data_IF_859309866491
#
_entry.id   IF_859309866491
#
_cell.length_a   1.000
_cell.length_b   1.000
_cell.length_c   1.000
_cell.angle_alpha   90.00
_cell.angle_beta   90.00
_cell.angle_gamma   90.00
#
_symmetry.space_group_name_H-M   'P 1'
#
loop_
_entity.id
_entity.type
_entity.pdbx_description
1 polymer ?
#
# COMPACT_ATOMS: atom_id res chain seq x y z
N UNK A 1 32.53 -2.96 -23.16
CA UNK A 1 32.24 -2.69 -21.43
C UNK A 1 32.24 -0.73 -21.72
N UNK A 2 31.30 -0.15 -21.38
CA UNK A 2 31.34 1.25 -21.62
C UNK A 2 31.90 1.62 -20.09
N UNK A 3 32.95 2.52 -20.72
CA UNK A 3 33.56 3.52 -19.28
C UNK A 3 32.66 3.41 -18.31
N UNK A 4 32.74 3.23 -17.11
CA UNK A 4 32.10 3.39 -15.65
C UNK A 4 32.37 5.02 -15.44
N UNK A 5 31.93 5.84 -15.73
CA UNK A 5 31.97 7.50 -15.58
C UNK A 5 32.04 7.23 -14.13
N UNK A 6 33.47 8.36 -13.64
CA UNK A 6 32.83 8.57 -12.08
C UNK A 6 31.66 10.03 -12.04
N UNK A 7 30.64 9.28 -11.43
CA UNK A 7 29.70 9.91 -11.36
C UNK A 7 29.56 10.47 -9.79
N UNK A 8 29.18 11.79 -9.30
CA UNK A 8 29.13 12.25 -8.23
C UNK A 8 27.80 11.62 -7.09
N UNK A 9 27.09 11.18 -7.48
CA UNK A 9 26.04 10.40 -7.39
C UNK A 9 26.39 8.96 -7.37
N UNK A 10 26.66 7.92 -6.33
CA UNK A 10 26.38 6.32 -6.38
C UNK A 10 25.25 6.03 -6.84
N UNK A 11 25.05 4.97 -7.60
CA UNK A 11 24.16 4.01 -7.87
C UNK A 11 23.17 3.63 -6.70
N UNK A 12 23.61 3.68 -5.49
CA UNK A 12 22.94 2.94 -4.50
C UNK A 12 23.31 3.95 -3.42
N UNK A 13 22.50 4.65 -3.02
CA UNK A 13 22.89 5.56 -1.55
C UNK A 13 22.41 4.48 -0.64
N UNK A 14 23.18 4.09 0.12
CA UNK A 14 22.70 3.83 1.67
C UNK A 14 23.16 4.73 2.56
N UNK A 15 21.96 4.56 4.05
CA UNK A 15 22.42 4.79 5.77
C UNK A 15 22.94 3.48 5.98
N UNK A 16 23.11 3.90 7.25
CA UNK A 16 24.03 2.99 8.21
C UNK A 16 23.11 2.27 9.25
N UNK A 17 23.17 1.88 9.88
CA UNK A 17 21.98 1.70 10.84
C UNK A 17 21.47 2.15 11.70
N UNK A 18 22.89 3.54 12.30
CA UNK A 18 22.49 4.48 12.72
C UNK A 18 22.01 5.59 12.69
N UNK A 19 21.46 5.63 11.56
CA UNK A 19 20.82 6.69 10.34
C UNK A 19 19.61 6.23 10.14
N UNK A 20 19.02 5.00 10.67
CA UNK A 20 18.07 4.80 10.61
C UNK A 20 17.06 5.30 11.56
N UNK A 21 15.05 5.49 11.14
CA UNK A 21 14.96 6.09 12.24
C UNK A 21 14.47 5.28 13.47
N UNK A 22 14.22 5.98 13.99
CA UNK A 22 13.92 6.10 15.66
C UNK A 22 12.99 6.49 16.36
N UNK A 23 12.19 7.00 15.09
CA UNK A 23 10.49 6.95 15.30
C UNK A 23 9.93 7.24 14.37
N UNK A 24 8.56 6.35 14.00
CA UNK A 24 7.69 6.76 13.10
C UNK A 24 6.91 8.29 13.25
N UNK A 25 6.75 8.37 11.82
CA UNK A 25 6.25 9.91 11.50
C UNK A 25 4.85 10.39 11.45
N UNK A 26 4.37 10.68 12.15
CA UNK A 26 2.68 10.82 12.43
C UNK A 26 2.53 12.00 11.57
N UNK A 27 1.73 12.16 10.58
CA UNK A 27 1.62 13.47 9.27
C UNK A 27 0.42 14.28 9.77
N UNK A 28 -0.79 13.46 10.33
CA UNK A 28 -1.72 13.71 10.72
C UNK A 28 -1.67 14.92 11.85
N UNK A 29 -0.35 15.10 12.78
CA UNK A 29 -0.10 15.94 13.57
C UNK A 29 0.05 17.42 12.86
N UNK A 30 0.69 17.33 11.72
CA UNK A 30 0.58 18.60 10.97
C UNK A 30 -0.71 18.65 10.14
N UNK A 31 -1.20 18.31 9.58
CA UNK A 31 -2.25 18.22 8.95
C UNK A 31 -3.55 18.93 9.78
N UNK A 32 -3.52 20.43 9.24
CA UNK A 32 -4.69 21.50 9.25
C UNK A 32 -6.50 20.60 9.17
N UNK A 33 -6.52 19.84 8.15
CA UNK A 33 -7.91 19.12 7.72
C UNK A 33 -7.44 17.45 8.20
N UNK A 34 -7.52 17.25 9.10
CA UNK A 34 -7.56 15.76 9.71
C UNK A 34 -8.38 14.85 9.12
N UNK A 35 -8.38 13.75 9.24
CA UNK A 35 -9.26 12.74 8.78
C UNK A 35 -10.23 12.65 9.57
N UNK A 36 -11.66 12.75 9.04
CA UNK A 36 -12.63 12.32 9.89
C UNK A 36 -12.52 10.78 10.39
N UNK A 37 -12.75 10.83 11.76
CA UNK A 37 -12.86 9.54 12.69
C UNK A 37 -13.80 8.39 12.23
N UNK A 38 -13.16 7.22 12.56
CA UNK A 38 -13.83 6.23 11.50
C UNK A 38 -15.31 6.37 12.64
N UNK A 39 -16.65 5.58 11.84
CA UNK A 39 -17.76 5.51 12.23
C UNK A 39 -18.07 4.16 12.60
N UNK A 40 -19.09 3.95 13.51
CA UNK A 40 -19.28 2.49 14.15
C UNK A 40 -20.58 2.27 12.96
N UNK A 41 -20.28 1.42 12.26
CA UNK A 41 -21.36 0.90 11.41
C UNK A 41 -22.70 1.09 11.76
N UNK A 42 -23.12 0.08 13.21
CA UNK A 42 -24.49 0.37 13.90
C UNK A 42 -25.33 1.74 14.55
N UNK A 43 -23.96 2.75 14.82
CA UNK A 43 -24.38 3.88 15.68
C UNK A 43 -24.47 4.66 15.07
N UNK A 44 -23.85 5.19 13.79
CA UNK A 44 -23.51 6.27 12.87
C UNK A 44 -22.46 7.05 13.50
N UNK A 45 -22.06 6.77 14.57
CA UNK A 45 -21.26 7.42 15.49
C UNK A 45 -19.72 7.43 15.93
N UNK A 46 -18.67 8.35 16.04
CA UNK A 46 -17.42 7.99 15.72
C UNK A 46 -17.03 6.72 17.01
N UNK A 47 -16.20 6.15 16.54
CA UNK A 47 -15.81 4.84 17.04
C UNK A 47 -15.10 4.89 18.37
N UNK A 48 -15.34 4.38 19.32
CA UNK A 48 -14.70 4.79 20.90
C UNK A 48 -13.63 3.50 20.57
N UNK A 49 -12.33 3.98 21.57
CA UNK A 49 -11.36 3.00 21.70
C UNK A 49 -11.82 1.53 22.28
N UNK A 50 -12.81 1.42 23.18
CA UNK A 50 -13.16 0.22 23.40
C UNK A 50 -13.69 -0.72 22.39
N UNK A 51 -14.39 0.12 21.93
CA UNK A 51 -15.02 -0.45 20.60
C UNK A 51 -14.22 -1.38 19.24
N UNK A 52 -12.97 0.11 19.02
CA UNK A 52 -12.24 -0.74 18.03
C UNK A 52 -11.29 -1.89 18.87
N UNK A 53 -11.20 -1.88 20.00
CA UNK A 53 -10.31 -2.89 20.53
C UNK A 53 -10.90 -4.28 20.71
N UNK A 54 -12.05 -4.27 20.08
CA UNK A 54 -12.93 -5.73 19.89
C UNK A 54 -12.50 -7.06 18.54
N UNK A 55 -11.55 -5.97 17.53
CA UNK A 55 -11.13 -5.58 16.33
C UNK A 55 -9.65 -5.69 16.03
N UNK A 56 -9.18 -4.78 16.70
CA UNK A 56 -7.58 -4.74 16.58
C UNK A 56 -6.49 -4.67 18.44
N UNK A 57 -5.79 -4.99 18.27
CA UNK A 57 -4.99 -4.56 19.08
C UNK A 57 -5.12 -3.45 19.86
N UNK A 58 -4.38 -3.58 21.38
CA UNK A 58 -4.82 -2.26 22.19
C UNK A 58 -4.02 -0.86 21.61
N UNK A 59 -2.84 -0.87 21.16
CA UNK A 59 -1.37 -0.24 20.43
C UNK A 59 -2.17 0.34 19.88
N UNK A 60 -2.28 -0.68 18.60
CA UNK A 60 -2.64 -0.12 17.21
C UNK A 60 -4.28 0.98 17.42
N UNK A 61 -4.93 0.65 18.35
CA UNK A 61 -6.31 1.61 18.42
C UNK A 61 -5.64 2.42 18.79
N UNK A 62 -4.71 2.78 19.49
CA UNK A 62 -4.16 4.10 20.28
C UNK A 62 -3.23 4.87 19.16
N UNK A 63 -2.40 4.46 18.23
CA UNK A 63 -1.83 4.56 17.26
C UNK A 63 -2.85 5.21 16.04
N UNK A 64 -4.22 4.47 16.06
CA UNK A 64 -5.11 4.90 14.99
C UNK A 64 -6.01 6.21 15.28
N UNK A 65 -5.97 6.04 16.75
CA UNK A 65 -6.72 7.44 17.13
C UNK A 65 -5.59 8.73 17.69
N UNK A 66 -3.97 8.66 17.35
CA UNK A 66 -3.65 9.77 17.91
C UNK A 66 -3.35 10.55 16.43
N UNK A 67 -3.96 11.42 16.70
CA UNK A 67 -3.93 12.76 15.40
C UNK A 67 -3.06 13.60 16.29
N UNK A 68 -2.40 13.97 17.02
CA UNK A 68 -1.60 15.06 17.57
C UNK A 68 -0.50 14.55 17.74
N UNK A 69 0.66 13.44 18.38
CA UNK A 69 1.79 13.07 18.49
C UNK A 69 2.51 13.22 16.99
N UNK A 70 3.46 14.22 17.12
CA UNK A 70 4.26 13.50 15.67
C UNK A 70 4.81 12.91 15.64
N UNK A 71 6.20 12.23 16.25
CA UNK A 71 7.33 11.44 16.24
C UNK A 71 6.43 9.89 17.52
N UNK A 72 6.25 8.98 17.00
CA UNK A 72 6.15 7.60 17.94
C UNK A 72 6.63 7.01 17.49
N UNK A 73 7.77 6.75 19.17
CA UNK A 73 8.87 6.03 18.88
C UNK A 73 8.97 4.44 18.30
N UNK A 74 9.41 4.01 17.95
CA UNK A 74 9.88 2.65 17.42
C UNK A 74 10.19 1.80 18.64
N UNK A 75 9.58 0.67 19.20
CA UNK A 75 10.13 0.02 19.77
C UNK A 75 11.39 -0.54 19.72
N UNK A 76 11.96 -0.94 20.21
CA UNK A 76 13.45 -1.30 20.39
C UNK A 76 13.28 -2.95 19.64
N UNK A 77 12.41 -3.66 19.75
CA UNK A 77 12.50 -5.28 19.56
C UNK A 77 12.13 -4.82 18.26
N UNK A 78 11.22 -4.09 17.56
CA UNK A 78 10.99 -3.71 15.83
C UNK A 78 11.76 -2.96 15.43
N UNK A 79 12.84 -2.19 16.60
CA UNK A 79 14.12 -1.91 15.38
C UNK A 79 15.35 -2.71 15.14
N UNK A 80 15.09 -3.31 16.28
CA UNK A 80 16.08 -4.65 16.49
C UNK A 80 15.75 -5.75 14.86
N UNK A 81 14.43 -5.71 14.63
CA UNK A 81 13.94 -6.64 13.72
C UNK A 81 14.14 -5.93 12.41
N UNK A 82 13.90 -4.46 11.98
CA UNK A 82 14.43 -3.47 11.11
C UNK A 82 15.56 -3.76 10.69
N UNK A 83 16.65 -3.95 11.69
CA UNK A 83 18.06 -4.05 11.68
C UNK A 83 18.59 -5.45 10.31
N UNK A 84 17.51 -6.16 10.21
CA UNK A 84 17.76 -7.36 9.46
C UNK A 84 17.28 -6.92 7.78
N UNK A 85 17.06 -5.83 7.82
CA UNK A 85 16.35 -6.02 6.45
C UNK A 85 16.66 -4.28 5.61
N UNK A 86 16.37 -3.31 7.18
CA UNK A 86 16.95 -1.52 6.26
C UNK A 86 18.36 -1.49 7.12
N UNK A 87 18.48 -0.25 6.62
CA UNK A 87 17.81 0.54 5.52
C UNK A 87 17.29 0.22 4.61
N UNK A 88 16.91 0.50 3.87
CA UNK A 88 16.08 -0.52 2.18
C UNK A 88 16.99 0.92 1.21
N UNK A 89 17.82 0.68 -0.11
CA UNK A 89 18.16 1.65 -0.81
C UNK A 89 17.36 2.71 -1.35
N UNK A 90 17.98 3.64 -1.69
CA UNK A 90 17.10 4.59 -2.26
C UNK A 90 18.46 4.69 -4.02
N UNK A 91 18.15 4.29 -4.85
CA UNK A 91 18.82 3.73 -6.46
C UNK A 91 18.52 4.98 -7.18
N UNK A 92 19.29 5.32 -7.94
CA UNK A 92 19.30 6.30 -9.10
C UNK A 92 19.55 5.41 -10.11
N UNK A 93 18.10 5.87 -10.92
CA UNK A 93 18.07 4.91 -12.35
C UNK A 93 18.90 5.11 -13.30
N UNK A 94 19.85 5.47 -13.73
CA UNK A 94 20.75 5.60 -15.11
C UNK A 94 20.37 5.20 -15.96
N UNK A 95 20.42 3.90 -15.87
CA UNK A 95 20.56 3.29 -17.62
C UNK A 95 18.68 3.26 -17.33
N UNK A 96 17.95 4.00 -16.70
CA UNK A 96 16.67 4.00 -17.39
C UNK A 96 16.86 5.52 -17.90
N UNK A 97 17.39 6.81 -17.27
CA UNK A 97 17.79 8.07 -17.39
C UNK A 97 18.63 7.98 -19.04
N UNK A 98 19.30 7.60 -19.15
CA UNK A 98 20.12 7.53 -20.61
C UNK A 98 19.80 6.76 -21.47
N UNK A 99 18.59 5.73 -21.25
CA UNK A 99 17.40 5.07 -22.60
C UNK A 99 16.19 6.12 -22.67
N UNK A 100 15.65 7.34 -21.88
CA UNK A 100 14.96 7.88 -22.11
C UNK A 100 15.88 9.24 -22.70
N UNK A 101 17.26 9.14 -22.60
CA UNK A 101 17.41 10.47 -23.14
C UNK A 101 17.54 11.52 -22.59
N UNK A 102 16.74 11.62 -21.09
CA UNK A 102 16.52 12.71 -20.34
C UNK A 102 17.48 13.73 -19.80
N UNK A 103 16.77 14.75 -19.18
CA UNK A 103 17.96 15.56 -18.52
C UNK A 103 17.52 15.54 -17.34
N UNK A 104 16.67 14.76 -16.40
CA UNK A 104 15.99 14.38 -15.29
C UNK A 104 16.40 13.30 -14.54
N UNK A 105 16.83 13.34 -13.36
CA UNK A 105 17.35 12.07 -12.50
C UNK A 105 15.97 11.51 -11.87
N UNK A 106 16.28 10.55 -11.87
CA UNK A 106 15.10 9.01 -11.47
C UNK A 106 15.97 8.83 -10.37
N UNK A 107 15.29 8.70 -9.13
CA UNK A 107 15.39 7.99 -7.96
C UNK A 107 14.53 6.86 -7.57
N UNK A 108 14.97 5.34 -6.96
CA UNK A 108 13.61 4.84 -6.72
C UNK A 108 13.76 4.35 -5.35
N UNK A 109 13.03 4.22 -4.32
CA UNK A 109 13.28 3.80 -3.74
C UNK A 109 13.00 2.42 -3.25
N UNK A 110 13.74 1.63 -2.77
CA UNK A 110 13.41 0.13 -3.01
C UNK A 110 13.02 -0.79 -1.92
N UNK A 111 11.95 -1.20 -1.62
CA UNK A 111 11.59 -1.87 -0.67
C UNK A 111 11.15 -2.78 -1.10
N UNK A 112 11.49 -4.00 -2.47
CA UNK A 112 11.81 -5.09 -1.99
C UNK A 112 13.06 -6.20 -2.22
N UNK A 113 14.10 -5.45 -1.43
CA UNK A 113 14.94 -6.23 -1.32
C UNK A 113 14.77 -7.07 0.15
N UNK A 114 13.76 -6.71 0.90
CA UNK A 114 13.64 -7.78 1.69
C UNK A 114 13.25 -8.78 1.77
N UNK A 115 13.80 -9.65 2.84
CA UNK A 115 12.97 -11.04 2.84
C UNK A 115 11.55 -11.36 2.53
N UNK A 116 10.81 -10.73 2.36
CA UNK A 116 9.19 -10.59 1.96
C UNK A 116 8.90 -10.46 0.84
N UNK A 117 10.19 -9.58 0.48
CA UNK A 117 9.82 -9.26 -0.78
C UNK A 117 9.03 -8.05 -1.32
N UNK A 118 8.70 -7.13 -0.60
CA UNK A 118 7.91 -5.85 -0.27
C UNK A 118 7.99 -4.80 0.66
N UNK A 119 7.30 -3.54 0.74
CA UNK A 119 7.38 -2.76 1.86
C UNK A 119 6.40 -3.11 2.70
N UNK A 120 5.67 -3.91 2.84
CA UNK A 120 4.49 -4.56 4.28
C UNK A 120 5.28 -5.13 4.93
N UNK A 121 6.40 -5.54 4.95
CA UNK A 121 6.76 -6.31 5.94
C UNK A 121 7.34 -5.40 7.01
N UNK A 122 7.38 -3.75 7.10
CA UNK A 122 7.56 -2.78 7.78
C UNK A 122 6.12 -2.24 8.70
N UNK A 123 4.81 -2.98 8.40
CA UNK A 123 3.99 -2.95 9.12
C UNK A 123 3.54 -4.28 9.77
N UNK A 124 3.63 -5.29 9.52
CA UNK A 124 4.04 -6.56 9.48
C UNK A 124 4.45 -7.14 11.29
N UNK A 125 5.72 -6.32 10.89
CA UNK A 125 6.71 -6.67 12.28
C UNK A 125 5.97 -6.09 13.51
N UNK A 126 5.96 -4.54 12.98
CA UNK A 126 5.21 -3.61 14.00
C UNK A 126 3.64 -4.21 14.33
N UNK A 127 2.74 -4.52 14.04
CA UNK A 127 1.11 -5.47 14.17
C UNK A 127 1.23 -6.57 14.72
N UNK A 128 2.42 -7.26 14.20
CA UNK A 128 2.70 -8.30 15.18
C UNK A 128 3.37 -8.82 16.70
N UNK A 129 3.97 -7.69 16.41
CA UNK A 129 4.55 -6.98 18.06
C UNK A 129 3.72 -6.77 18.57
N UNK A 130 2.65 -6.22 18.36
CA UNK A 130 2.01 -5.19 19.57
C UNK A 130 0.91 -6.21 19.56
N UNK A 131 0.64 -7.28 19.20
CA UNK A 131 -0.09 -8.79 19.36
C UNK A 131 0.29 -9.34 20.76
N UNK A 132 1.95 -10.04 20.01
CA UNK A 132 2.56 -10.37 20.96
C UNK A 132 2.38 -9.91 22.33
N UNK A 133 3.26 -8.94 21.91
CA UNK A 133 2.84 -8.01 23.57
C UNK A 133 1.90 -7.40 24.33
N UNK A 134 0.38 -7.65 23.80
CA UNK A 134 -0.65 -7.96 24.46
C UNK A 134 -1.03 -9.39 24.87
N UNK A 135 -0.24 -10.24 24.18
CA UNK A 135 -0.48 -11.33 24.90
C UNK A 135 -1.37 -12.56 24.21
N UNK A 136 -1.28 -12.13 22.75
CA UNK A 136 -2.30 -12.87 21.97
C UNK A 136 -1.48 -13.93 21.44
N UNK A 137 -2.38 -14.98 21.03
CA UNK A 137 -2.09 -16.11 20.18
C UNK A 137 -1.73 -16.27 19.05
N UNK A 138 -2.96 -15.08 18.11
CA UNK A 138 -2.83 -15.57 16.86
C UNK A 138 -3.23 -14.30 16.44
N UNK A 139 -3.12 -14.03 14.89
CA UNK A 139 -3.95 -12.96 14.32
C UNK A 139 -4.58 -13.61 13.04
N UNK A 140 -5.26 -12.95 12.44
CA UNK A 140 -6.25 -12.89 11.32
C UNK A 140 -5.90 -11.45 10.37
N UNK A 141 -5.99 -11.91 9.15
CA UNK A 141 -6.08 -10.78 7.91
C UNK A 141 -6.15 -11.20 6.70
N UNK A 142 -6.42 -10.09 5.94
CA UNK A 142 -6.80 -10.44 4.12
C UNK A 142 -5.42 -9.95 3.57
N UNK A 143 -5.60 -10.62 2.31
CA UNK A 143 -4.35 -10.46 1.37
C UNK A 143 -4.71 -10.40 0.15
N UNK A 144 -4.19 -9.23 -0.70
CA UNK A 144 -4.60 -9.22 -2.73
C UNK A 144 -3.77 -9.89 -3.03
N UNK A 145 -2.59 -9.65 -3.85
CA UNK A 145 -1.53 -10.48 -4.22
C UNK A 145 -0.83 -11.08 -3.04
N UNK A 146 -1.07 -11.36 -2.20
CA UNK A 146 -0.37 -12.01 -1.30
C UNK A 146 1.40 -11.78 -1.03
N UNK A 147 1.53 -10.34 -0.77
CA UNK A 147 2.56 -9.31 0.14
C UNK A 147 2.09 -8.83 1.35
N UNK A 148 1.57 -8.85 1.48
CA UNK A 148 0.85 -8.48 3.11
C UNK A 148 0.98 -10.20 3.89
N UNK A 149 0.58 -10.96 2.84
CA UNK A 149 0.17 -11.85 3.92
C UNK A 149 1.71 -13.02 3.97
N UNK A 150 2.39 -13.15 2.84
CA UNK A 150 4.15 -13.25 2.50
C UNK A 150 4.89 -12.58 4.06
N UNK A 151 4.52 -11.34 4.06
CA UNK A 151 5.41 -10.32 4.89
C UNK A 151 4.45 -10.51 7.10
N UNK A 152 3.43 -10.86 6.57
CA UNK A 152 2.29 -10.70 8.39
C UNK A 152 3.13 -12.69 8.29
N UNK A 153 2.98 -13.23 7.51
CA UNK A 153 3.19 -14.45 7.78
C UNK A 153 4.84 -14.82 8.65
N UNK A 154 5.66 -14.34 7.62
CA UNK A 154 6.78 -13.77 8.41
C UNK A 154 7.14 -13.68 9.71
N UNK A 155 6.55 -12.25 9.98
CA UNK A 155 6.96 -11.67 10.96
C UNK A 155 5.79 -12.56 12.23
N UNK A 156 4.69 -13.02 11.99
CA UNK A 156 4.51 -13.93 13.25
C UNK A 156 5.52 -15.42 13.26
N UNK A 157 5.51 -16.12 12.13
CA UNK A 157 6.73 -17.26 12.36
C UNK A 157 7.94 -16.51 13.74
N UNK A 158 8.51 -15.89 13.39
CA UNK A 158 9.31 -15.00 14.21
C UNK A 158 8.82 -14.44 15.72
N UNK A 159 7.83 -14.33 15.62
CA UNK A 159 7.13 -14.02 17.27
C UNK A 159 6.89 -15.24 18.04
N UNK A 160 6.37 -15.99 17.14
CA UNK A 160 5.68 -17.40 17.88
C UNK A 160 4.20 -17.12 17.73
N UNK A 161 3.54 -16.55 17.07
CA UNK A 161 1.98 -16.14 16.31
C UNK A 161 1.00 -16.60 15.29
N UNK A 162 0.17 -17.62 15.93
CA UNK A 162 -0.84 -18.20 14.90
C UNK A 162 -1.08 -16.77 13.78
N UNK A 163 -1.12 -17.23 12.42
CA UNK A 163 -1.38 -16.75 11.21
C UNK A 163 -2.47 -17.14 10.61
N UNK A 164 -3.49 -16.82 10.38
CA UNK A 164 -4.75 -16.58 9.07
C UNK A 164 -4.92 -15.42 8.28
N UNK A 165 -4.28 -16.57 7.30
CA UNK A 165 -4.94 -15.41 6.00
C UNK A 165 -5.41 -15.68 5.40
N UNK A 166 -6.49 -14.72 4.80
CA UNK A 166 -7.32 -14.74 3.34
C UNK A 166 -7.46 -14.15 2.43
N UNK A 167 -6.63 -14.93 1.58
CA UNK A 167 -6.30 -14.08 0.39
C UNK A 167 -7.31 -14.50 -0.67
N UNK A 168 -7.47 -13.04 -1.24
CA UNK A 168 -8.50 -12.91 -2.59
C UNK A 168 -8.06 -14.29 -3.56
N UNK A 169 -9.62 -14.29 -4.22
CA UNK A 169 -9.53 -16.00 -4.92
C UNK A 169 -8.81 -15.58 -6.15
N UNK A 170 -9.10 -14.82 -6.64
CA UNK A 170 -8.27 -14.78 -8.25
C UNK A 170 -6.79 -14.71 -8.09
N UNK A 171 -6.32 -14.01 -6.98
CA UNK A 171 -4.63 -13.95 -6.68
C UNK A 171 -4.18 -15.02 -6.17
N UNK A 172 -4.83 -16.15 -5.16
CA UNK A 172 -4.44 -17.10 -4.68
C UNK A 172 -4.21 -18.12 -5.70
N UNK A 173 -5.35 -18.35 -6.68
CA UNK A 173 -5.02 -18.89 -8.25
C UNK A 173 -4.08 -18.81 -9.11
N UNK A 174 -3.96 -17.29 -9.74
CA UNK A 174 -2.67 -16.71 -10.25
C UNK A 174 -1.32 -16.63 -9.45
N UNK A 175 -1.46 -16.57 -8.51
CA UNK A 175 0.09 -16.63 -7.61
C UNK A 175 0.32 -17.67 -6.63
N UNK A 176 0.40 -19.07 -6.77
CA UNK A 176 0.67 -20.59 -6.26
C UNK A 176 1.94 -20.33 -5.36
N UNK A 177 2.67 -19.43 -5.48
CA UNK A 177 4.25 -19.53 -5.14
C UNK A 177 4.03 -18.69 -3.91
N UNK A 178 3.50 -17.47 -3.62
CA UNK A 178 2.58 -16.82 -2.67
C UNK A 178 2.33 -17.24 -1.67
N UNK A 179 1.15 -18.45 -1.98
CA UNK A 179 0.57 -19.02 -0.95
C UNK A 179 1.87 -20.03 -0.50
N UNK A 180 2.39 -20.86 -1.32
CA UNK A 180 3.64 -21.77 -0.57
C UNK A 180 4.23 -21.26 0.39
N UNK A 181 4.84 -20.09 -0.22
CA UNK A 181 5.90 -19.16 1.03
C UNK A 181 5.06 -18.79 2.19
N UNK A 182 3.43 -18.48 2.31
CA UNK A 182 3.05 -18.02 3.61
C UNK A 182 2.85 -19.39 4.00
N UNK A 183 2.49 -21.03 3.52
CA UNK A 183 2.67 -21.69 3.93
C UNK A 183 3.63 -22.50 4.97
N UNK A 184 5.14 -22.20 4.41
CA UNK A 184 6.48 -22.47 4.65
C UNK A 184 6.42 -21.84 5.78
N UNK A 185 5.94 -20.75 6.13
CA UNK A 185 6.14 -19.75 7.13
C UNK A 185 5.41 -20.21 8.31
N UNK A 186 3.76 -21.29 8.17
CA UNK A 186 3.43 -21.66 9.11
C UNK A 186 1.82 -21.22 9.40
N UNK A 187 1.49 -20.21 7.69
CA UNK A 187 0.21 -19.86 7.94
C UNK A 187 -0.83 -20.57 7.21
N UNK A 188 -1.94 -20.58 8.31
CA UNK A 188 -3.51 -20.80 7.09
C UNK A 188 -3.96 -19.98 6.34
N UNK A 189 -4.15 -20.15 4.93
CA UNK A 189 -3.96 -19.61 3.62
C UNK A 189 -5.38 -20.41 3.10
N UNK A 190 -6.52 -19.54 3.06
CA UNK A 190 -7.59 -19.46 2.59
C UNK A 190 -8.41 -18.21 1.33
N UNK A 191 -8.98 -19.25 0.87
CA UNK A 191 -8.85 -18.27 -0.50
C UNK A 191 -10.28 -17.77 -0.58
N UNK A 192 -10.48 -16.34 -0.69
CA UNK A 192 -11.42 -15.72 -0.06
C UNK A 192 -12.52 -15.09 -1.58
N UNK A 193 -13.55 -14.73 -1.71
CA UNK A 193 -14.44 -15.51 -0.15
C UNK A 193 -14.55 -16.75 -0.17
N UNK A 194 -14.73 -17.25 0.44
CA UNK A 194 -14.69 -18.64 1.26
C UNK A 194 -16.32 -19.30 1.52
N UNK A 195 -16.40 -20.75 2.16
CA UNK A 195 -17.44 -21.01 2.68
C UNK A 195 -17.03 -21.58 4.13
N UNK A 196 -15.87 -21.07 4.58
CA UNK A 196 -15.49 -21.00 5.72
C UNK A 196 -15.77 -20.15 7.33
N UNK A 197 -16.69 -19.29 6.69
CA UNK A 197 -17.21 -17.76 7.30
C UNK A 197 -18.06 -17.79 7.14
N UNK A 198 -19.11 -17.38 8.03
CA UNK A 198 -20.93 -16.78 7.54
C UNK A 198 -20.72 -15.30 6.71
N UNK A 199 -19.69 -14.84 6.53
CA UNK A 199 -20.07 -13.50 5.61
C UNK A 199 -19.32 -13.94 4.26
N UNK A 200 -18.10 -14.62 4.13
CA UNK A 200 -18.02 -15.25 2.61
C UNK A 200 -19.01 -16.20 2.32
N UNK A 201 -19.95 -17.05 3.00
CA UNK A 201 -21.27 -17.56 2.35
C UNK A 201 -21.87 -16.88 2.07
N UNK A 202 -22.74 -15.39 2.45
CA UNK A 202 -22.99 -14.41 2.06
C UNK A 202 -23.25 -13.66 0.60
N UNK A 203 -21.40 -13.64 0.62
CA UNK A 203 -21.19 -13.06 -0.75
C UNK A 203 -21.26 -13.61 -2.08
N UNK A 204 -20.69 -14.82 -1.58
CA UNK A 204 -20.67 -16.14 -2.86
C UNK A 204 -22.59 -16.18 -3.13
N UNK A 205 -23.29 -16.32 -2.35
CA UNK A 205 -24.80 -16.17 -2.63
C UNK A 205 -25.45 -15.60 -3.30
N UNK A 206 -25.06 -14.04 -3.16
CA UNK A 206 -24.78 -13.03 -3.84
C UNK A 206 -24.10 -13.11 -5.02
N UNK A 207 -23.11 -13.13 -4.58
CA UNK A 207 -22.26 -13.40 -5.94
C UNK A 207 -21.45 -14.58 -6.38
N UNK A 208 -22.10 -15.52 -7.16
CA UNK A 208 -21.23 -17.01 -7.33
C UNK A 208 -20.20 -17.05 -8.20
N UNK A 209 -20.13 -16.11 -9.03
CA UNK A 209 -18.85 -16.31 -9.88
C UNK A 209 -17.56 -15.19 -9.42
N UNK A 210 -17.73 -14.76 -8.20
CA UNK A 210 -16.60 -13.52 -7.80
C UNK A 210 -15.33 -14.07 -7.81
N UNK A 211 -14.70 -12.99 -8.65
CA UNK A 211 -13.32 -13.06 -8.89
C UNK A 211 -12.35 -12.64 -7.04
N UNK A 212 -13.12 -12.11 -6.27
CA UNK A 212 -13.06 -11.76 -4.94
C UNK A 212 -12.48 -10.63 -4.88
N UNK A 213 -12.03 -9.67 -3.90
CA UNK A 213 -11.83 -8.44 -3.05
C UNK A 213 -10.95 -8.01 -2.55
N UNK A 214 -10.18 -7.31 -1.79
CA UNK A 214 -9.78 -7.04 -1.10
C UNK A 214 -11.13 -7.37 0.69
N UNK A 215 -12.09 -6.13 0.24
CA UNK A 215 -13.12 -6.01 0.83
C UNK A 215 -13.75 -7.04 1.38
N UNK A 216 -13.61 -8.31 0.71
CA UNK A 216 -14.44 -9.44 0.52
C UNK A 216 -13.46 -10.21 1.60
N UNK A 217 -12.23 -10.12 1.67
CA UNK A 217 -10.93 -10.76 2.42
C UNK A 217 -10.61 -10.24 4.08
N UNK A 218 -11.49 -8.76 3.61
CA UNK A 218 -11.24 -8.42 5.40
C UNK A 218 -12.32 -8.66 5.80
N UNK A 219 -13.55 -8.31 5.13
CA UNK A 219 -14.74 -9.30 6.21
C UNK A 219 -14.79 -10.43 6.50
N UNK A 220 -14.26 -11.35 5.85
CA UNK A 220 -13.54 -12.98 6.83
C UNK A 220 -12.38 -13.11 7.81
N UNK A 221 -11.76 -12.22 7.48
CA UNK A 221 -10.29 -11.94 8.27
C UNK A 221 -11.06 -11.48 9.41
N UNK A 222 -11.91 -10.40 10.00
CA UNK A 222 -12.92 -9.96 10.48
C UNK A 222 -13.24 -10.67 11.62
N UNK A 223 -14.61 -11.56 10.72
CA UNK A 223 -15.50 -12.68 11.51
C UNK A 223 -14.69 -13.87 11.74
N UNK A 224 -13.05 -13.96 11.52
CA UNK A 224 -12.61 -15.10 11.99
C UNK A 224 -11.78 -14.53 13.31
N UNK A 225 -11.49 -13.60 13.17
CA UNK A 225 -10.78 -12.81 14.36
C UNK A 225 -12.10 -12.94 15.29
N UNK A 226 -12.80 -12.76 15.50
CA UNK A 226 -14.07 -12.05 16.06
C UNK A 226 -14.62 -13.44 16.98
N UNK A 227 -14.43 -14.60 16.04
CA UNK A 227 -15.16 -16.08 16.33
C UNK A 227 -13.75 -16.67 17.39
N UNK A 228 -12.28 -16.23 17.13
CA UNK A 228 -11.30 -16.78 17.83
C UNK A 228 -11.04 -16.39 18.85
N UNK A 229 -10.88 -17.44 20.06
CA UNK A 229 -10.31 -16.73 21.21
C UNK A 229 -8.67 -16.13 21.25
N UNK A 230 -8.57 -15.08 21.89
CA UNK A 230 -7.11 -14.65 21.91
C UNK A 230 -6.36 -14.43 20.43
N UNK A 231 -7.35 -13.92 19.27
CA UNK A 231 -6.86 -13.63 18.17
C UNK A 231 -7.31 -12.16 17.73
N UNK A 232 -6.85 -11.43 17.30
CA UNK A 232 -7.33 -10.54 16.78
C UNK A 232 -6.76 -9.96 15.42
N UNK A 233 -7.49 -9.14 14.61
CA UNK A 233 -7.75 -8.87 13.09
C UNK A 233 -6.11 -7.74 12.98
N UNK A 234 -5.14 -8.34 11.89
CA UNK A 234 -4.47 -7.34 11.52
C UNK A 234 -4.71 -6.66 10.15
N UNK A 235 -3.86 -5.84 9.52
CA UNK A 235 -3.98 -5.39 8.23
C UNK A 235 -3.23 -4.58 7.35
N UNK A 236 -2.81 -4.68 6.17
CA UNK A 236 -1.51 -4.27 5.55
C UNK A 236 -1.68 -2.65 4.61
N UNK A 237 -3.04 -2.06 5.37
CA UNK A 237 -3.26 -0.66 4.09
C UNK A 237 -4.40 0.00 4.86
N UNK A 238 -5.30 1.04 4.70
CA UNK A 238 -5.77 2.06 4.53
C UNK A 238 -6.08 2.92 6.08
N UNK A 239 -5.65 2.06 6.85
CA UNK A 239 -5.92 2.42 8.47
C UNK A 239 -4.57 3.49 8.99
N UNK A 240 -4.96 4.47 9.20
CA UNK A 240 -3.71 5.37 9.69
C UNK A 240 -2.37 5.30 10.67
N UNK A 241 -2.78 4.00 11.46
CA UNK A 241 -1.45 3.37 12.06
C UNK A 241 -0.58 2.59 11.19
N UNK A 242 -1.11 1.79 9.95
CA UNK A 242 -0.62 1.47 8.75
C UNK A 242 0.39 2.50 7.80
N UNK A 243 -0.52 3.75 7.50
CA UNK A 243 0.84 4.90 6.74
C UNK A 243 1.95 5.30 8.26
N UNK A 244 1.50 5.58 9.30
CA UNK A 244 2.29 5.52 10.45
C UNK A 244 3.41 4.68 10.31
N UNK A 245 3.64 3.21 10.43
CA UNK A 245 4.51 2.41 10.41
C UNK A 245 5.09 2.51 8.83
N UNK A 246 4.35 2.69 8.10
CA UNK A 246 4.91 3.08 6.32
C UNK A 246 6.12 4.42 6.90
N UNK A 247 5.58 4.84 7.27
CA UNK A 247 6.34 6.85 7.13
C UNK A 247 8.31 6.37 7.45
N UNK A 248 8.56 4.69 7.56
CA UNK A 248 9.95 4.71 7.82
C UNK A 248 10.86 5.00 6.30
N UNK A 249 9.94 4.79 5.11
CA UNK A 249 9.87 4.41 3.61
C UNK A 249 10.81 5.91 3.29
N UNK A 250 9.75 6.87 3.96
CA UNK A 250 9.33 8.57 3.74
C UNK A 250 11.07 9.30 4.89
N UNK A 251 11.19 8.66 5.81
CA UNK A 251 12.09 9.09 6.33
C UNK A 251 13.26 8.68 6.16
N UNK A 252 14.08 7.18 5.86
CA UNK A 252 14.77 7.27 4.95
C UNK A 252 15.26 7.58 3.27
N UNK A 253 14.16 7.80 2.88
CA UNK A 253 14.40 8.52 1.41
C UNK A 253 14.81 9.86 1.44
N UNK A 254 14.07 10.28 2.94
CA UNK A 254 14.27 11.87 2.58
C UNK A 254 16.07 11.98 3.66
N UNK A 255 16.19 11.37 4.47
CA UNK A 255 17.96 11.01 5.24
C UNK A 255 18.71 10.75 4.00
N UNK A 256 18.56 9.73 2.79
CA UNK A 256 19.45 9.20 1.94
C UNK A 256 19.56 10.68 0.79
N UNK A 257 18.23 11.23 0.41
CA UNK A 257 18.54 12.44 -0.44
C UNK A 257 19.38 13.62 0.64
N UNK A 258 19.05 13.88 1.42
CA UNK A 258 19.50 15.33 2.64
C UNK A 258 21.21 14.97 2.94
N UNK A 259 21.52 13.52 2.49
CA UNK A 259 22.77 13.20 2.58
C UNK A 259 23.70 13.50 1.43
N UNK A 260 23.35 13.72 0.36
CA UNK A 260 24.02 14.02 -1.08
C UNK A 260 23.28 15.39 -1.67
N UNK A 261 22.64 16.19 -0.43
CA UNK A 261 21.88 17.48 -0.70
C UNK A 261 20.83 17.64 -2.08
N UNK A 262 19.85 16.25 -2.24
CA UNK A 262 19.43 16.54 -3.22
C UNK A 262 18.24 16.33 -3.09
N UNK A 263 17.19 17.64 -3.89
CA UNK A 263 15.80 18.01 -3.43
C UNK A 263 14.86 17.39 -4.31
N UNK A 264 13.68 16.70 -4.32
CA UNK A 264 12.77 15.87 -5.17
C UNK A 264 12.23 17.37 -5.45
N UNK A 265 11.50 17.20 -6.66
CA UNK A 265 10.60 18.03 -7.47
C UNK A 265 9.58 17.25 -7.32
N UNK A 266 9.36 15.75 -7.76
CA UNK A 266 8.71 15.21 -8.33
C UNK A 266 8.48 13.97 -7.36
N UNK A 267 7.28 13.15 -6.46
CA UNK A 267 7.16 11.85 -5.36
C UNK A 267 6.35 11.28 -5.95
N UNK A 268 6.57 10.31 -6.55
CA UNK A 268 5.65 9.53 -7.00
C UNK A 268 4.97 7.95 -6.27
N UNK A 269 4.42 7.60 -6.08
CA UNK A 269 4.00 6.21 -5.94
C UNK A 269 2.43 5.62 -6.15
N UNK A 270 2.86 4.32 -6.57
CA UNK A 270 1.39 3.73 -6.58
C UNK A 270 0.41 3.75 -5.35
N UNK A 271 -0.61 3.34 -5.44
CA UNK A 271 -2.06 3.81 -4.80
C UNK A 271 -3.13 2.62 -4.99
N UNK A 272 -3.23 1.80 -4.25
CA UNK A 272 -4.37 0.71 -3.45
C UNK A 272 -4.93 1.47 -2.54
N UNK A 273 -4.88 0.75 -1.10
CA UNK A 273 -5.20 1.29 -0.18
C UNK A 273 -4.59 2.36 0.64
N UNK A 274 -3.23 2.88 -0.17
CA UNK A 274 -2.67 4.34 0.22
C UNK A 274 -1.39 3.98 1.19
N UNK A 275 -1.15 3.14 1.63
CA UNK A 275 0.30 2.42 2.59
C UNK A 275 1.17 2.61 2.35
N UNK A 276 1.65 2.48 1.26
CA UNK A 276 3.18 2.37 0.56
C UNK A 276 3.30 4.03 -0.04
N UNK A 277 2.39 4.80 -0.45
CA UNK A 277 2.25 6.27 -0.80
C UNK A 277 2.35 6.98 0.22
N UNK A 278 1.68 6.85 1.01
CA UNK A 278 1.04 7.54 2.16
C UNK A 278 2.38 7.60 3.24
N UNK A 279 3.25 6.61 3.50
CA UNK A 279 4.50 6.33 4.22
C UNK A 279 6.12 7.28 3.69
N UNK A 280 5.75 6.72 2.14
CA UNK A 280 6.74 7.17 1.38
C UNK A 280 6.49 8.86 1.55
N UNK A 281 5.67 9.62 1.18
CA UNK A 281 5.22 10.78 1.19
C UNK A 281 5.18 11.63 2.48
N UNK A 282 5.41 10.90 3.57
CA UNK A 282 4.57 11.28 4.95
C UNK A 282 5.91 12.91 5.54
N UNK A 283 7.14 12.64 5.33
CA UNK A 283 7.78 13.77 5.24
C UNK A 283 8.46 14.76 5.00
N UNK A 284 7.89 14.52 3.32
CA UNK A 284 7.61 15.88 2.62
C UNK A 284 6.19 16.37 2.58
N UNK A 285 5.08 15.78 2.65
CA UNK A 285 3.91 16.46 2.82
C UNK A 285 4.41 17.49 4.10
N UNK A 286 4.51 16.70 5.67
CA UNK A 286 5.02 17.27 6.61
C UNK A 286 6.06 18.67 6.50
N UNK A 287 6.52 18.44 5.57
CA UNK A 287 7.54 20.12 5.02
C UNK A 287 6.31 20.73 3.91
N UNK A 288 5.54 20.23 3.57
CA UNK A 288 4.81 21.22 2.78
C UNK A 288 3.51 22.05 3.64
N UNK A 289 3.35 20.95 4.64
CA UNK A 289 2.06 21.73 5.74
C UNK A 289 2.76 22.59 6.54
N UNK A 290 4.06 22.93 7.10
CA UNK A 290 4.66 23.65 8.01
C UNK A 290 4.89 24.80 6.63
N UNK A 291 5.08 24.59 5.40
CA UNK A 291 5.50 25.65 4.83
C UNK A 291 7.20 25.95 4.38
N UNK A 292 7.68 24.48 4.67
CA UNK A 292 9.19 24.74 4.42
C UNK A 292 9.68 24.04 3.37
N UNK A 293 8.70 23.25 2.03
CA UNK A 293 9.11 23.12 1.02
C UNK A 293 7.60 22.84 0.26
N UNK A 294 8.00 22.91 -0.96
CA UNK A 294 6.50 22.24 -2.01
C UNK A 294 7.37 21.58 -2.86
N UNK A 295 6.21 20.46 -3.18
CA UNK A 295 6.50 19.19 -3.87
C UNK A 295 5.67 18.39 -4.34
N UNK A 296 6.06 18.15 -6.03
CA UNK A 296 4.72 17.86 -6.94
C UNK A 296 4.57 16.21 -6.40
N UNK A 297 3.37 15.55 -6.09
CA UNK A 297 3.29 14.32 -4.97
C UNK A 297 2.15 14.08 -6.14
N UNK A 298 2.52 12.59 -6.86
CA UNK A 298 1.46 11.87 -7.75
C UNK A 298 1.62 10.73 -7.04
N UNK A 299 -0.14 9.99 -6.51
CA UNK A 299 -0.99 9.07 -7.01
C UNK A 299 -0.68 8.23 -7.97
N UNK A 300 -0.46 7.29 -7.96
CA UNK A 300 -0.69 6.36 -9.26
C UNK A 300 -1.76 5.16 -9.03
N UNK A 301 -3.09 5.03 -9.08
CA UNK A 301 -3.68 3.71 -9.35
C UNK A 301 -4.06 3.23 -10.84
N UNK A 302 -4.74 1.77 -10.70
CA UNK A 302 -5.01 1.38 -12.04
C UNK A 302 -6.07 1.56 -12.51
N UNK A 303 -6.49 1.80 -13.83
CA UNK A 303 -7.54 2.12 -14.60
C UNK A 303 -8.72 1.67 -14.46
N UNK A 304 -8.41 0.25 -13.75
CA UNK A 304 -9.33 -0.93 -13.50
C UNK A 304 -10.20 -1.13 -12.21
N UNK A 305 -9.08 -0.02 -11.55
CA UNK A 305 -10.02 0.36 -9.67
C UNK A 305 -9.48 1.61 -8.91
N UNK A 306 -10.23 2.67 -10.14
CA UNK A 306 -10.04 4.29 -9.96
C UNK A 306 -10.18 5.46 -8.74
N UNK A 307 -10.20 4.88 -7.80
CA UNK A 307 -11.07 5.45 -6.45
C UNK A 307 -10.50 6.46 -6.64
N UNK A 308 -9.71 7.32 -6.63
CA UNK A 308 -9.13 8.79 -6.43
C UNK A 308 -9.98 9.79 -8.03
N UNK A 309 -9.33 8.93 -8.77
CA UNK A 309 -9.60 9.20 -10.21
C UNK A 309 -10.88 9.71 -10.46
N UNK A 310 -11.59 8.41 -10.43
CA UNK A 310 -12.85 8.49 -10.31
C UNK A 310 -14.21 8.05 -9.34
N UNK A 311 -13.60 8.04 -8.03
CA UNK A 311 -14.43 7.89 -7.26
C UNK A 311 -15.47 9.13 -6.67
N UNK A 312 -15.70 8.90 -5.33
CA UNK A 312 -16.63 10.00 -4.36
C UNK A 312 -15.98 10.11 -3.06
N UNK A 313 -15.61 11.48 -2.79
CA UNK A 313 -15.32 11.26 -1.60
C UNK A 313 -16.39 11.21 -0.08
N UNK A 314 -16.92 10.13 0.26
CA UNK A 314 -17.96 9.72 1.02
C UNK A 314 -17.56 9.07 2.31
N UNK A 315 -17.90 8.30 3.43
CA UNK A 315 -17.74 7.37 4.57
C UNK A 315 -18.54 6.39 3.84
N UNK A 316 -17.88 5.69 3.69
CA UNK A 316 -18.23 4.10 3.17
C UNK A 316 -17.76 2.97 4.26
N UNK A 317 -18.34 2.06 3.86
CA UNK A 317 -17.31 0.68 4.52
C UNK A 317 -16.12 0.35 4.55
N UNK A 318 -15.31 -0.16 5.38
CA UNK A 318 -13.88 -0.73 4.96
C UNK A 318 -13.97 -2.07 4.12
N UNK A 319 -15.23 -2.47 4.60
CA UNK A 319 -15.11 -3.90 3.38
C UNK A 319 -16.45 -4.04 3.18
N UNK A 320 -16.45 -5.27 2.23
CA UNK A 320 -17.96 -5.46 1.36
C UNK A 320 -18.66 -6.18 1.99
N UNK A 321 -18.88 -6.69 2.83
CA UNK A 321 -19.79 -7.71 4.36
C UNK A 321 -20.21 -6.75 5.16
N UNK A 322 -19.72 -5.24 5.02
CA UNK A 322 -20.34 -4.32 5.77
C UNK A 322 -20.53 -4.46 7.15
N UNK A 323 -19.58 -5.05 8.14
CA UNK A 323 -18.68 -5.36 9.43
C UNK A 323 -17.87 -4.77 10.23
N UNK A 324 -16.81 -4.36 8.80
CA UNK A 324 -16.10 -3.20 9.59
C UNK A 324 -16.16 -1.86 9.56
N UNK A 325 -15.60 -0.54 10.68
CA UNK A 325 -15.79 0.60 10.52
C UNK A 325 -16.03 1.05 9.29
N UNK A 326 -17.31 2.21 8.83
CA UNK A 326 -16.78 3.30 8.24
C UNK A 326 -15.67 4.53 8.51
N UNK A 327 -15.41 4.33 7.27
CA UNK A 327 -14.42 5.83 6.71
C UNK A 327 -14.47 6.70 6.07
N UNK A 328 -14.24 7.92 6.22
CA UNK A 328 -14.27 9.10 5.46
C UNK A 328 -13.57 8.68 4.42
N UNK A 329 -13.34 8.50 2.79
CA UNK A 329 -12.56 8.20 1.99
C UNK A 329 -12.73 8.63 0.61
N UNK A 330 -12.17 8.66 -0.28
CA UNK A 330 -12.28 8.39 -1.80
C UNK A 330 -13.09 7.12 -1.79
N UNK A 331 -13.76 6.84 -2.27
CA UNK A 331 -14.41 4.97 -2.87
C UNK A 331 -15.13 5.15 -4.25
N UNK A 332 -15.10 3.70 -4.29
CA UNK A 332 -15.86 3.77 -5.97
C UNK A 332 -17.02 2.45 -5.17
N UNK A 333 -17.20 2.48 -3.34
CA UNK A 333 -18.55 1.75 -3.20
C UNK A 333 -18.25 0.28 -2.37
N UNK A 334 -18.96 0.34 -1.64
CA UNK A 334 -18.67 -1.20 -0.65
C UNK A 334 -18.67 -2.44 -1.36
N UNK A 335 -19.41 -2.09 -2.51
CA UNK A 335 -19.91 -3.27 -3.30
C UNK A 335 -19.31 -3.48 -4.76
N UNK A 336 -18.55 -2.12 -5.40
CA UNK A 336 -17.66 -2.81 -5.99
C UNK A 336 -16.55 -3.93 -6.58
N UNK A 337 -16.37 -4.63 -7.20
CA UNK A 337 -15.85 -5.62 -6.92
C UNK A 337 -14.62 -5.20 -8.51
N UNK A 338 -13.33 -5.10 -8.18
CA UNK A 338 -12.47 -4.65 -9.55
C UNK A 338 -12.22 -5.78 -10.41
N UNK A 339 -11.52 -5.66 -11.91
CA UNK A 339 -11.62 -6.83 -12.59
C UNK A 339 -10.50 -7.28 -11.94
N UNK A 340 -10.44 -8.89 -12.55
CA UNK A 340 -8.90 -9.22 -12.30
C UNK A 340 -7.92 -9.03 -12.89
N UNK A 341 -7.12 -7.77 -12.57
CA UNK A 341 -5.81 -7.09 -13.12
C UNK A 341 -4.98 -7.92 -12.36
N UNK A 342 -3.81 -7.69 -12.84
CA UNK A 342 -2.46 -8.45 -12.46
C UNK A 342 -1.70 -8.03 -11.06
N UNK A 343 -2.17 -6.50 -11.06
CA UNK A 343 -1.81 -5.72 -9.58
C UNK A 343 -2.80 -5.80 -8.73
N UNK A 344 -3.02 -7.03 -8.08
CA UNK A 344 -3.87 -7.42 -7.28
C UNK A 344 -3.67 -6.51 -5.58
N UNK A 345 -2.21 -5.93 -5.16
CA UNK A 345 -2.44 -5.21 -4.17
C UNK A 345 -3.32 -3.80 -4.40
N UNK A 346 -3.36 -3.51 -5.32
CA UNK A 346 -4.21 -2.42 -5.71
C UNK A 346 -5.59 -2.12 -5.76
N UNK A 347 -6.10 -3.68 -5.27
CA UNK A 347 -7.61 -3.98 -5.89
C UNK A 347 -8.50 -4.03 -4.57
N UNK A 348 -8.53 -2.25 -4.13
CA UNK A 348 -9.36 -1.90 -3.34
C UNK A 348 -10.26 -0.60 -3.41
N UNK A 349 -11.91 -1.56 -3.31
CA UNK A 349 -12.46 0.08 -3.70
C UNK A 349 -12.75 1.63 -2.95
N UNK A 350 -11.94 1.82 -2.01
CA UNK A 350 -11.19 3.26 -1.11
C UNK A 350 -10.02 2.96 -0.87
N UNK A 351 -9.52 4.50 -0.48
CA UNK A 351 -8.34 4.75 -0.40
C UNK A 351 -8.15 5.29 1.06
N UNK A 352 -7.03 5.32 2.02
CA UNK A 352 -6.71 5.94 2.85
C UNK A 352 -7.19 7.01 3.36
N UNK A 353 -7.72 7.63 4.65
CA UNK A 353 -8.73 8.38 5.18
C UNK A 353 -7.55 9.68 4.85
N UNK A 354 -5.92 9.75 5.28
CA UNK A 354 -5.10 10.16 5.41
C UNK A 354 -4.78 10.99 3.81
N UNK A 355 -4.61 9.58 2.99
CA UNK A 355 -4.26 10.30 1.60
C UNK A 355 -5.49 10.59 0.68
N UNK A 356 -6.77 10.30 1.63
CA UNK A 356 -7.99 10.82 0.44
C UNK A 356 -8.57 12.33 0.94
N UNK A 357 -8.01 12.41 2.61
CA UNK A 357 -8.21 13.95 2.71
C UNK A 357 -6.95 14.42 2.13
N UNK A 358 -5.98 14.57 1.97
CA UNK A 358 -4.47 15.30 1.04
C UNK A 358 -4.90 15.47 -0.19
N UNK A 359 -5.68 14.21 -0.81
CA UNK A 359 -6.13 14.33 -2.53
C UNK A 359 -7.27 15.59 -2.26
N UNK A 360 -8.61 15.28 -1.52
CA UNK A 360 -9.13 16.17 -1.16
C UNK A 360 -8.69 18.23 -0.67
N UNK A 361 -7.82 17.93 -0.66
CA UNK A 361 -6.95 19.38 0.03
C UNK A 361 -6.41 19.91 -0.87
N UNK A 362 -6.06 19.10 -2.51
CA UNK A 362 -5.19 19.59 -3.52
C UNK A 362 -3.78 19.47 -3.22
N UNK A 363 -3.73 18.67 -1.90
CA UNK A 363 -2.17 18.80 -1.52
C UNK A 363 -0.86 17.69 -3.00
N UNK A 364 -1.80 16.47 -3.22
CA UNK A 364 -1.33 15.91 -4.07
C UNK A 364 -2.05 15.62 -5.50
N UNK A 365 -1.64 15.12 -6.80
CA UNK A 365 -2.39 14.63 -7.71
C UNK A 365 -2.68 13.34 -8.00
N UNK A 366 -3.68 12.87 -8.63
CA UNK A 366 -3.97 10.97 -8.54
C UNK A 366 -4.05 10.94 -10.53
N UNK A 367 -3.31 9.79 -10.53
CA UNK A 367 -3.68 9.22 -11.90
C UNK A 367 -3.67 7.85 -12.23
N UNK A 368 -4.99 7.60 -12.99
CA UNK A 368 -5.02 6.23 -13.54
C UNK A 368 -4.04 5.69 -14.66
N UNK A 369 -3.88 4.29 -14.33
CA UNK A 369 -2.67 3.61 -15.62
C UNK A 369 -3.66 2.13 -16.06
N UNK A 370 -3.36 1.93 -17.07
CA UNK A 370 -4.29 0.96 -17.74
C UNK A 370 -2.60 -0.33 -17.70
N UNK A 371 -3.33 -1.55 -17.09
CA UNK A 371 -2.21 -2.39 -17.07
C UNK A 371 -1.43 -3.16 -18.29
N UNK A 372 -1.71 -2.39 -19.28
CA UNK A 372 -0.88 -3.33 -20.74
C UNK A 372 0.58 -2.27 -20.41
N UNK A 373 0.29 -0.83 -19.92
CA UNK A 373 0.94 0.47 -20.25
C UNK A 373 2.03 0.08 -19.09
N UNK A 374 1.72 -0.20 -18.15
CA UNK A 374 2.35 -0.76 -17.05
C UNK A 374 3.29 -1.62 -17.17
N UNK A 375 2.85 -2.70 -17.90
CA UNK A 375 4.12 -3.80 -17.73
C UNK A 375 4.47 -3.44 -19.02
N UNK A 376 4.51 -2.67 -19.78
CA UNK A 376 5.67 -1.93 -20.93
C UNK A 376 6.59 -1.26 -20.34
N UNK A 377 6.04 -0.44 -19.39
CA UNK A 377 6.89 0.61 -18.18
C UNK A 377 7.63 -0.67 -17.23
N UNK A 378 7.36 -2.12 -16.96
CA UNK A 378 7.72 -2.93 -16.00
C UNK A 378 9.23 -3.47 -16.45
N UNK A 379 8.83 -4.18 -18.32
CA UNK A 379 9.69 -4.41 -19.03
C UNK A 379 10.54 -3.24 -19.08
N UNK A 380 11.07 -2.33 -19.54
CA UNK A 380 11.93 -1.70 -20.06
C UNK A 380 12.30 -0.95 -19.34
N UNK A 381 11.94 -1.04 -17.42
CA UNK A 381 12.50 -0.81 -16.30
C UNK A 381 13.34 -2.11 -15.69
N UNK A 382 12.78 -3.73 -16.09
CA UNK A 382 13.77 -4.23 -15.56
C UNK A 382 15.01 -4.59 -16.70
N UNK A 383 15.11 -4.20 -17.95
CA UNK A 383 15.93 -4.74 -19.21
C UNK A 383 16.92 -3.27 -18.90
N UNK A 384 16.31 -1.90 -18.26
CA UNK A 384 17.86 -0.73 -18.22
C UNK A 384 18.11 -1.25 -16.31
N UNK A 385 17.11 -1.55 -15.29
CA UNK A 385 18.11 -1.29 -14.42
C UNK A 385 18.30 -3.06 -13.74
N UNK A 386 17.89 -3.99 -14.60
CA UNK A 386 18.13 -5.26 -13.50
C UNK A 386 17.30 -5.53 -12.76
N UNK A 387 16.18 -4.69 -12.66
CA UNK A 387 15.35 -5.28 -11.62
C UNK A 387 13.88 -5.41 -11.77
N UNK A 388 13.15 -7.23 -11.76
CA UNK A 388 12.12 -7.14 -12.25
C UNK A 388 11.06 -6.52 -11.21
N UNK A 389 10.27 -5.51 -11.37
CA UNK A 389 9.69 -4.91 -10.45
C UNK A 389 8.17 -5.88 -10.25
N UNK A 390 7.48 -5.50 -9.18
CA UNK A 390 5.88 -5.83 -8.78
C UNK A 390 5.22 -5.68 -9.75
N UNK A 391 4.05 -5.66 -10.42
CA UNK A 391 2.74 -4.72 -11.04
C UNK A 391 2.39 -3.46 -10.30
N UNK A 392 2.20 -4.02 -9.26
CA UNK A 392 2.02 -2.54 -8.04
C UNK A 392 2.78 -1.29 -8.20
N UNK A 393 4.13 -1.60 -8.13
CA UNK A 393 5.22 -0.51 -8.84
C UNK A 393 5.51 -0.06 -9.76
N UNK A 394 4.83 -0.39 -10.89
CA UNK A 394 5.35 -0.38 -12.21
C UNK A 394 4.23 0.66 -12.21
N UNK A 395 3.36 1.12 -11.83
CA UNK A 395 2.23 1.74 -11.74
C UNK A 395 3.07 2.94 -12.33
N UNK A 396 3.77 3.73 -10.93
CA UNK A 396 4.77 4.70 -10.71
C UNK A 396 6.17 4.86 -11.23
N UNK A 397 6.79 3.43 -11.87
CA UNK A 397 7.17 3.72 -12.92
C UNK A 397 6.55 3.66 -14.03
N UNK A 398 5.55 3.66 -14.96
CA UNK A 398 5.22 4.53 -15.70
C UNK A 398 4.66 5.58 -16.09
N UNK A 399 4.42 6.32 -14.81
CA UNK A 399 4.15 7.53 -14.29
C UNK A 399 5.29 8.48 -14.60
N UNK A 400 6.61 7.85 -13.97
CA UNK A 400 7.70 8.79 -13.75
C UNK A 400 8.18 8.67 -14.89
N UNK A 401 8.35 7.51 -16.05
CA UNK A 401 8.68 7.66 -17.39
C UNK A 401 8.00 8.69 -18.20
N UNK A 402 6.56 8.69 -18.09
CA UNK A 402 6.29 10.15 -18.75
C UNK A 402 6.46 11.46 -18.03
N UNK A 403 6.45 11.77 -16.88
CA UNK A 403 7.02 12.65 -16.49
C UNK A 403 8.65 13.44 -16.95
N UNK A 404 9.54 12.12 -17.13
CA UNK A 404 10.94 12.49 -17.48
C UNK A 404 10.76 12.61 -18.92
N UNK A 405 9.83 11.79 -19.69
CA UNK A 405 9.71 12.15 -21.21
C UNK A 405 9.28 13.93 -21.47
N UNK A 406 8.27 14.17 -20.26
CA UNK A 406 7.51 15.63 -20.27
C UNK A 406 9.27 16.86 -20.22
N UNK A 407 9.61 16.20 -19.06
CA UNK A 407 10.53 17.14 -18.61
C UNK A 407 11.53 17.10 -20.05
N UNK A 408 12.16 16.10 -20.88
CA UNK A 408 13.12 16.19 -21.67
C UNK A 408 12.30 16.98 -22.88
N UNK A 409 11.18 17.20 -22.93
CA UNK A 409 10.02 18.25 -24.22
C UNK A 409 10.42 19.25 -23.79
N UNK A 410 10.15 19.39 -22.65
CA UNK A 410 10.26 20.65 -21.81
C UNK A 410 11.34 21.76 -21.68
N UNK A 411 13.23 20.54 -22.16
CA UNK A 411 14.38 21.10 -21.37
C UNK A 411 14.57 20.82 -20.56
N UNK A 412 13.72 20.30 -18.91
CA UNK A 412 13.69 20.88 -17.49
C UNK A 412 14.49 19.29 -17.05
N UNK A 413 15.16 19.81 -16.21
CA UNK A 413 15.97 18.63 -15.34
C UNK A 413 15.22 18.91 -13.83
N UNK A 414 14.61 17.38 -14.08
CA UNK A 414 14.33 17.54 -12.72
C UNK A 414 14.62 16.16 -11.75
N UNK A 415 14.49 16.29 -10.19
CA UNK A 415 14.66 14.91 -9.69
C UNK A 415 13.10 14.81 -9.37
N UNK A 416 12.97 13.33 -9.90
CA UNK A 416 12.13 12.15 -9.35
C UNK A 416 12.18 11.14 -8.49
N UNK A 417 11.50 11.32 -7.39
CA UNK A 417 11.66 10.08 -6.62
C UNK A 417 10.61 8.90 -6.86
N UNK A 418 10.36 7.92 -6.75
CA UNK A 418 9.76 6.84 -7.21
C UNK A 418 9.87 6.03 -5.90
N UNK A 419 8.58 4.92 -5.05
CA UNK A 419 8.79 4.17 -4.33
C UNK A 419 8.06 2.88 -5.43
N UNK A 420 9.62 2.06 -4.83
CA UNK A 420 9.99 0.60 -5.84
C UNK A 420 9.36 0.10 -4.64
N UNK A 421 7.98 -0.70 -4.81
CA UNK A 421 7.27 -0.69 -3.67
C UNK A 421 7.28 -2.71 -3.19
N UNK A 422 8.03 -3.32 -4.09
CA UNK A 422 7.94 -4.65 -4.16
C UNK A 422 8.50 -5.31 -5.08
N UNK A 423 9.61 -6.85 -5.18
CA UNK A 423 10.21 -7.42 -6.32
C UNK A 423 8.87 -8.12 -7.22
N UNK A 424 8.57 -8.62 -8.68
CA UNK A 424 7.95 -8.93 -9.37
C UNK A 424 8.52 -10.69 -9.68
N UNK A 425 9.31 -11.46 -8.77
CA UNK A 425 9.91 -12.62 -9.09
C UNK A 425 8.15 -13.68 -9.08
N UNK A 426 7.60 -13.01 -8.40
CA UNK A 426 6.29 -13.73 -7.52
C UNK A 426 5.07 -13.63 -8.83
N UNK A 427 5.45 -12.69 -9.41
CA UNK A 427 4.27 -12.07 -10.38
C UNK A 427 4.44 -12.73 -12.35
N UNK A 428 5.73 -13.72 -12.24
CA UNK A 428 5.96 -14.23 -13.82
C UNK A 428 4.68 -14.55 -14.25
N UNK A 429 3.73 -15.39 -14.07
CA UNK A 429 1.96 -15.46 -14.56
C UNK A 429 1.84 -13.97 -15.28
N UNK A 430 2.00 -12.61 -14.62
CA UNK A 430 1.59 -11.91 -15.42
C UNK A 430 2.70 -11.84 -16.74
N UNK A 431 3.48 -11.31 -16.00
CA UNK A 431 5.03 -11.25 -17.68
C UNK A 431 4.59 -11.89 -18.58
N UNK A 432 4.43 -13.04 -18.01
CA UNK A 432 4.26 -14.24 -19.28
C UNK A 432 3.18 -14.02 -20.41
N UNK A 433 1.72 -13.17 -19.59
CA UNK A 433 0.45 -13.07 -20.44
C UNK A 433 0.69 -11.98 -21.09
N UNK A 434 1.81 -11.10 -20.69
CA UNK A 434 2.18 -9.77 -21.07
C UNK A 434 2.76 -10.27 -22.53
N UNK A 435 3.46 -11.15 -22.16
CA UNK A 435 4.94 -11.13 -23.32
C UNK A 435 4.08 -12.15 -24.42
N UNK A 436 3.25 -12.57 -24.31
CA UNK A 436 2.12 -13.82 -25.07
C UNK A 436 1.06 -13.21 -25.50
N UNK A 437 0.81 -11.90 -25.21
CA UNK A 437 0.12 -10.89 -26.20
C UNK A 437 -2.04 -11.07 -25.18
N UNK A 438 -1.63 -11.88 -24.06
CA UNK A 438 -2.78 -12.61 -23.80
C UNK A 438 -2.96 -11.35 -22.56
N UNK A 439 -2.96 -10.27 -22.28
CA UNK A 439 -2.53 -9.21 -21.47
C UNK A 439 -4.01 -8.37 -21.85
N UNK A 440 -5.19 -7.48 -21.14
CA UNK A 440 -6.39 -6.74 -22.54
C UNK A 440 -6.54 -5.72 -20.74
N UNK A 441 -7.23 -4.45 -21.57
CA UNK A 441 -6.81 -3.66 -20.52
C UNK A 441 -8.63 -3.80 -20.01
N UNK A 442 -9.18 -3.61 -18.57
CA UNK A 442 -10.28 -3.62 -18.29
C UNK A 442 -10.37 -2.26 -16.98
N UNK A 443 -11.22 -1.68 -17.96
CA UNK A 443 -11.06 0.26 -17.43
C UNK A 443 -13.57 -0.42 -16.66
N UNK A 444 -13.37 0.31 -15.60
CA UNK A 444 -15.21 0.21 -14.81
C UNK A 444 -15.64 1.18 -16.07
N UNK A 445 -16.84 0.57 -17.13
CA UNK A 445 -17.79 1.78 -17.13
C UNK A 445 -18.84 2.44 -16.26
N UNK A 446 -18.91 3.46 -16.63
CA UNK A 446 -19.71 4.62 -15.88
C UNK A 446 -20.84 3.83 -15.31
N UNK A 447 -21.73 2.83 -15.87
CA UNK A 447 -22.40 2.25 -15.03
C UNK A 447 -22.41 0.99 -14.02
N UNK A 448 -20.78 0.64 -13.88
CA UNK A 448 -20.11 -0.09 -12.79
C UNK A 448 -19.62 0.81 -11.97
N UNK A 449 -19.35 1.79 -12.50
CA UNK A 449 -19.02 3.11 -11.02
C UNK A 449 -20.72 3.31 -10.36
N UNK A 450 -21.87 4.00 -11.24
CA UNK A 450 -22.83 3.58 -10.70
C UNK A 450 -23.43 2.58 -9.71
N UNK A 451 -23.25 1.36 -10.21
CA UNK A 451 -23.38 0.14 -9.44
C UNK A 451 -22.71 0.30 -7.96
N UNK A 452 -21.49 0.26 -7.81
CA UNK A 452 -20.89 0.96 -6.57
C UNK A 452 -20.99 1.93 -5.89
N UNK A 453 -21.56 3.11 -6.55
CA UNK A 453 -21.94 4.38 -5.63
C UNK A 453 -23.36 4.14 -5.08
N UNK A 454 -24.01 3.38 -5.78
CA UNK A 454 -25.40 2.78 -5.22
C UNK A 454 -25.22 2.11 -3.96
N UNK A 455 -23.79 1.23 -3.83
CA UNK A 455 -23.82 0.75 -2.27
C UNK A 455 -23.40 1.57 -0.60
N UNK A 456 -22.93 2.83 -1.40
CA UNK A 456 -22.41 3.69 0.01
C UNK A 456 -23.49 3.88 0.61
N UNK A 457 -23.15 4.19 1.95
CA UNK A 457 -24.37 4.32 3.21
C UNK A 457 -24.98 5.23 2.94
N UNK A 458 -26.12 5.77 2.96
CA UNK A 458 -26.93 7.22 2.91
C UNK A 458 -27.07 7.46 4.50
N UNK A 459 -27.12 8.43 4.75
CA UNK A 459 -27.22 9.05 5.92
C UNK A 459 -27.14 10.72 6.00
N UNK A 460 -27.41 11.66 6.98
CA UNK A 460 -27.40 12.55 6.92
C UNK A 460 -25.87 13.26 7.15
N UNK A 461 -24.90 13.93 6.20
CA UNK A 461 -23.85 14.43 6.55
C UNK A 461 -23.03 13.17 5.44
N UNK A 462 -23.43 12.29 4.81
CA UNK A 462 -23.20 11.57 3.74
C UNK A 462 -23.24 11.40 2.68
N UNK A 463 -24.40 12.83 2.14
CA UNK A 463 -25.12 13.07 0.63
C UNK A 463 -24.25 13.18 -0.30
#
# INVERSE_FOLDING_TARGET
MKELKNRDIPYKIYLSEDEMPRYWYNVRADMKNKPAPLLNPGTLKPMTAEEMGHVFCAELVKQEMDDHTPYIPIPEDVRNFYRMYRPSPLVRAYCLEEKLGTPTHIYYKFEGTNTSGSHTLNSAIAQAYNAKEQGLTGVTTETGAGQWGTALSMACAYLGLDCHVFMVKCSYEQKPFRREVMRTYGADVTPSPSLTTEVGRKILAEFPDTTGSLGCAISEAVECAASTPNTRYVLGSVLNQVLLHQSVIGLETKAALDKYGIKPDIIIGCAGGGSNLGGLISPFVGEMLRGEADYKIIAVEPASCPSLTRGVFKYDFCDTGKICPMAKMYTLGNGFIPSANHAGGLRYHGMSSIVSQLYHDGMLEARSVEQTAVFEAAELFARCEGILPAPESSHAIRVAIDEAVKCKENNEAKNIVIGLTGTGYFDMVAYGKYNDGEMSDVIPTDEDLQRGFATIPSFPGNE
#
